data_IF_108929333104
#
_entry.id   IF_108929333104
#
_cell.length_a   1.000
_cell.length_b   1.000
_cell.length_c   1.000
_cell.angle_alpha   90.00
_cell.angle_beta   90.00
_cell.angle_gamma   90.00
#
_symmetry.space_group_name_H-M   'P 1'
#
loop_
_entity.id
_entity.type
_entity.pdbx_description
1 polymer ?
#
# COMPACT_ATOMS: atom_id res chain seq x y z
N UNK A 1 -27.20 60.62 16.57
CA UNK A 1 -26.85 61.15 15.83
C UNK A 1 -25.88 60.57 15.08
N UNK A 2 -26.46 60.62 13.52
CA UNK A 2 -25.21 60.43 12.58
C UNK A 2 -24.32 61.45 11.89
N UNK A 3 -23.86 60.61 10.82
CA UNK A 3 -24.19 61.29 9.38
C UNK A 3 -23.90 59.69 8.13
N UNK A 4 -24.25 59.23 7.41
CA UNK A 4 -25.24 59.95 6.30
C UNK A 4 -24.37 60.60 5.15
N UNK A 5 -24.60 59.54 4.10
CA UNK A 5 -24.55 59.94 2.58
C UNK A 5 -24.18 58.84 1.64
N UNK A 6 -25.19 58.15 0.93
CA UNK A 6 -25.87 58.52 -0.36
C UNK A 6 -25.11 58.27 -1.69
N UNK A 7 -25.53 57.40 -2.63
CA UNK A 7 -26.52 57.35 -3.05
C UNK A 7 -26.61 56.20 -3.91
N UNK A 8 -28.09 55.46 -4.20
CA UNK A 8 -27.92 54.62 -5.73
C UNK A 8 -27.60 55.54 -7.15
N UNK A 9 -27.87 54.98 -8.53
CA UNK A 9 -28.51 54.64 -9.77
C UNK A 9 -28.41 53.66 -10.25
N UNK A 10 -29.75 53.26 -10.44
CA UNK A 10 -30.05 52.56 -11.69
C UNK A 10 -30.19 52.89 -12.70
N UNK A 11 -30.06 52.08 -14.26
CA UNK A 11 -31.23 51.90 -15.38
C UNK A 11 -30.25 51.28 -16.19
N UNK A 12 -30.18 49.82 -16.87
CA UNK A 12 -31.27 49.83 -18.17
C UNK A 12 -30.66 50.34 -19.00
N UNK A 13 -30.41 49.23 -20.20
CA UNK A 13 -30.35 47.90 -21.27
C UNK A 13 -29.86 47.92 -22.18
N UNK A 14 -29.42 46.56 -22.79
CA UNK A 14 -29.86 46.35 -24.20
C UNK A 14 -29.47 44.83 -24.54
N UNK A 15 -30.32 44.14 -24.92
CA UNK A 15 -30.28 42.73 -25.46
C UNK A 15 -29.77 43.08 -26.56
N UNK A 16 -28.47 41.94 -26.64
CA UNK A 16 -27.86 41.42 -28.16
C UNK A 16 -27.89 39.64 -27.90
N UNK A 17 -29.08 38.81 -28.72
CA UNK A 17 -28.77 37.39 -28.89
C UNK A 17 -27.08 37.14 -29.11
N UNK A 18 -26.85 35.65 -28.73
CA UNK A 18 -25.58 35.17 -29.24
C UNK A 18 -26.24 33.54 -29.38
N UNK A 19 -25.77 33.27 -30.50
CA UNK A 19 -26.50 31.49 -31.17
C UNK A 19 -25.70 30.51 -29.93
N UNK A 20 -26.44 29.87 -29.70
CA UNK A 20 -26.56 28.45 -28.90
C UNK A 20 -25.48 27.54 -29.72
N UNK A 21 -24.42 26.66 -29.35
CA UNK A 21 -23.31 25.78 -29.79
C UNK A 21 -24.08 24.76 -29.59
N UNK A 22 -23.79 23.66 -30.78
CA UNK A 22 -24.79 22.15 -30.98
C UNK A 22 -23.58 21.35 -30.13
N UNK A 23 -23.47 21.48 -28.67
CA UNK A 23 -22.62 20.76 -28.13
C UNK A 23 -23.65 20.67 -26.45
N UNK A 24 -24.05 21.28 -26.24
CA UNK A 24 -25.23 21.18 -25.14
C UNK A 24 -26.25 19.97 -25.06
N UNK A 25 -26.91 20.14 -26.12
CA UNK A 25 -28.01 19.24 -26.84
C UNK A 25 -27.24 18.19 -26.52
N UNK A 26 -26.03 17.44 -26.83
CA UNK A 26 -25.63 15.98 -26.83
C UNK A 26 -25.38 15.24 -25.43
N UNK A 27 -25.19 16.50 -24.89
CA UNK A 27 -24.87 15.90 -23.03
C UNK A 27 -26.11 15.70 -22.62
N UNK A 28 -27.49 16.37 -22.61
CA UNK A 28 -28.60 15.67 -21.95
C UNK A 28 -29.19 14.35 -22.56
N UNK A 29 -28.73 14.48 -23.95
CA UNK A 29 -29.03 13.27 -24.65
C UNK A 29 -28.40 11.97 -24.17
N UNK A 30 -27.04 12.02 -23.91
CA UNK A 30 -25.97 10.90 -23.00
C UNK A 30 -26.49 11.01 -21.92
N UNK A 31 -27.43 11.87 -21.04
CA UNK A 31 -27.16 11.42 -19.54
C UNK A 31 -28.65 11.32 -19.15
N UNK A 32 -29.69 11.42 -20.51
CA UNK A 32 -30.92 10.65 -20.65
C UNK A 32 -31.10 9.23 -20.91
N UNK A 33 -30.34 9.08 -21.64
CA UNK A 33 -29.89 8.04 -22.61
C UNK A 33 -28.82 6.38 -21.32
N UNK A 34 -28.07 7.08 -20.17
CA UNK A 34 -27.77 6.23 -19.13
C UNK A 34 -28.46 5.81 -18.32
N UNK A 35 -29.57 6.98 -18.01
CA UNK A 35 -31.04 6.53 -16.79
C UNK A 35 -31.72 6.11 -17.33
N UNK A 36 -31.80 5.96 -18.75
CA UNK A 36 -32.34 4.70 -19.30
C UNK A 36 -32.14 3.31 -19.37
N UNK A 37 -31.25 3.36 -19.82
CA UNK A 37 -30.26 1.62 -19.74
C UNK A 37 -30.05 1.93 -18.11
N UNK A 38 -30.02 2.30 -16.92
CA UNK A 38 -30.55 1.72 -15.43
C UNK A 38 -31.62 1.22 -15.37
N UNK A 39 -32.44 1.81 -16.12
CA UNK A 39 -34.44 1.32 -15.82
C UNK A 39 -34.53 -0.12 -16.19
N UNK A 40 -33.88 -0.42 -17.13
CA UNK A 40 -34.30 -1.32 -18.30
C UNK A 40 -33.58 -3.03 -17.45
N UNK A 41 -32.35 -3.12 -16.84
CA UNK A 41 -31.64 -3.99 -15.93
C UNK A 41 -32.40 -4.01 -14.83
N UNK A 42 -33.31 -3.15 -14.30
CA UNK A 42 -34.14 -3.58 -12.78
C UNK A 42 -35.31 -4.43 -13.11
N UNK A 43 -36.02 -4.52 -14.62
CA UNK A 43 -36.84 -5.18 -14.75
C UNK A 43 -37.03 -6.72 -15.10
N UNK A 44 -36.20 -7.41 -15.16
CA UNK A 44 -36.03 -8.64 -15.31
C UNK A 44 -35.33 -9.68 -14.34
N UNK A 45 -35.89 -9.58 -13.10
CA UNK A 45 -36.00 -11.05 -11.96
C UNK A 45 -36.90 -11.15 -10.94
N UNK A 46 -37.94 -11.99 -11.96
CA UNK A 46 -39.22 -12.42 -10.61
C UNK A 46 -40.13 -14.02 -11.56
N UNK A 47 -39.63 -14.81 -10.65
CA UNK A 47 -40.50 -16.13 -11.45
C UNK A 47 -39.26 -17.18 -11.56
N UNK A 48 -38.83 -18.64 -11.45
CA UNK A 48 -40.08 -19.44 -10.16
C UNK A 48 -39.51 -20.45 -9.59
N UNK A 49 -39.56 -20.76 -8.90
CA UNK A 49 -39.68 -22.17 -7.71
C UNK A 49 -40.01 -23.63 -8.80
N UNK A 50 -38.78 -24.53 -8.45
CA UNK A 50 -39.29 -25.35 -7.91
C UNK A 50 -38.23 -26.88 -8.53
N UNK A 51 -37.39 -27.32 -7.27
CA UNK A 51 -37.30 -29.19 -7.52
C UNK A 51 -36.01 -30.14 -7.93
N UNK A 52 -35.81 -30.76 -6.84
CA UNK A 52 -34.55 -31.40 -6.80
C UNK A 52 -34.59 -32.88 -7.97
N UNK A 53 -33.58 -33.22 -8.47
CA UNK A 53 -33.24 -34.52 -8.38
C UNK A 53 -31.55 -34.78 -8.59
N UNK A 54 -31.35 -35.73 -7.89
CA UNK A 54 -29.86 -36.26 -7.88
C UNK A 54 -29.25 -37.01 -9.19
N UNK A 55 -28.19 -36.64 -10.12
CA UNK A 55 -27.40 -37.89 -10.79
C UNK A 55 -26.14 -37.39 -10.72
N UNK A 56 -24.86 -38.63 -10.61
CA UNK A 56 -23.55 -38.40 -10.35
C UNK A 56 -22.97 -38.79 -11.84
N UNK A 57 -22.06 -37.99 -12.24
CA UNK A 57 -20.91 -38.72 -12.88
C UNK A 57 -20.22 -37.08 -13.23
N UNK A 58 -18.54 -37.45 -12.52
CA UNK A 58 -17.12 -36.69 -12.51
C UNK A 58 -16.67 -36.22 -13.85
N UNK A 59 -16.02 -34.83 -13.41
CA UNK A 59 -14.69 -35.23 -14.68
C UNK A 59 -14.09 -33.75 -13.70
N UNK A 60 -13.16 -33.37 -13.79
CA UNK A 60 -11.87 -32.38 -13.08
C UNK A 60 -12.36 -30.81 -13.78
N UNK A 61 -12.98 -29.96 -13.19
CA UNK A 61 -13.33 -28.65 -12.71
C UNK A 61 -11.64 -27.87 -12.84
N UNK A 62 -10.91 -27.37 -13.80
CA UNK A 62 -10.04 -26.15 -14.07
C UNK A 62 -10.52 -24.85 -13.40
N UNK A 63 -9.88 -23.94 -12.85
CA UNK A 63 -10.60 -22.47 -12.45
C UNK A 63 -11.20 -21.91 -13.41
N UNK A 64 -12.32 -21.58 -13.25
CA UNK A 64 -13.23 -20.80 -14.43
C UNK A 64 -12.67 -19.40 -13.45
N UNK A 65 -11.73 -19.03 -14.63
CA UNK A 65 -11.48 -17.68 -14.31
C UNK A 65 -12.72 -16.18 -14.56
N UNK A 66 -13.31 -15.77 -13.71
CA UNK A 66 -14.49 -14.95 -13.55
C UNK A 66 -13.50 -13.77 -13.35
N UNK A 67 -13.49 -12.72 -14.95
CA UNK A 67 -12.94 -11.24 -14.67
C UNK A 67 -14.37 -10.52 -14.58
N UNK A 68 -14.17 -9.87 -13.69
CA UNK A 68 -15.04 -8.80 -13.58
C UNK A 68 -14.31 -7.63 -14.85
N UNK A 69 -13.95 -8.21 -15.72
CA UNK A 69 -13.48 -6.74 -16.90
C UNK A 69 -13.80 -7.70 -18.08
N UNK A 70 -15.09 -7.34 -18.55
CA UNK A 70 -15.37 -7.80 -19.84
C UNK A 70 -15.40 -6.77 -20.93
N UNK A 71 -14.41 -7.58 -22.05
CA UNK A 71 -13.80 -6.43 -23.37
C UNK A 71 -13.30 -5.34 -23.47
N UNK A 72 -12.08 -5.48 -22.29
CA UNK A 72 -10.78 -4.32 -23.10
C UNK A 72 -9.99 -5.54 -23.92
N UNK A 73 -9.70 -4.91 -25.35
CA UNK A 73 -8.54 -6.28 -25.76
C UNK A 73 -7.61 -6.25 -24.97
N UNK A 74 -7.31 -7.53 -25.19
CA UNK A 74 -5.99 -7.95 -24.58
C UNK A 74 -4.92 -7.69 -25.44
N UNK A 75 -4.13 -6.54 -25.12
CA UNK A 75 -3.11 -5.93 -25.76
C UNK A 75 -2.05 -6.92 -25.26
N UNK A 76 -1.47 -7.38 -26.18
CA UNK A 76 0.24 -8.77 -26.05
C UNK A 76 0.77 -7.88 -25.45
N UNK A 77 2.10 -8.08 -24.34
CA UNK A 77 2.95 -7.80 -23.56
C UNK A 77 4.10 -7.88 -23.98
N UNK A 78 4.99 -6.77 -24.21
CA UNK A 78 5.96 -6.51 -25.29
C UNK A 78 7.07 -5.61 -24.73
N UNK A 79 8.25 -6.03 -24.59
CA UNK A 79 9.29 -5.22 -24.18
C UNK A 79 9.47 -3.84 -24.70
N UNK A 80 9.19 -4.08 -25.79
CA UNK A 80 9.29 -2.95 -27.15
C UNK A 80 7.86 -2.07 -27.33
N UNK A 81 7.08 -2.16 -26.39
CA UNK A 81 6.07 -1.65 -26.50
C UNK A 81 6.30 -0.30 -26.05
N UNK A 82 5.67 0.93 -26.55
CA UNK A 82 5.90 2.62 -26.67
C UNK A 82 5.99 2.82 -25.65
N UNK A 83 4.89 2.71 -24.87
CA UNK A 83 4.53 3.20 -23.57
C UNK A 83 5.11 2.18 -22.42
N UNK A 84 5.54 1.71 -22.66
CA UNK A 84 6.36 0.58 -21.18
C UNK A 84 7.39 1.56 -20.57
N UNK A 85 7.20 1.51 -19.08
CA UNK A 85 7.66 2.60 -18.25
C UNK A 85 8.91 2.21 -17.54
N UNK A 86 9.18 0.81 -18.24
CA UNK A 86 10.69 0.49 -17.37
C UNK A 86 11.98 0.34 -17.95
N UNK A 87 13.21 0.89 -17.28
CA UNK A 87 13.92 0.98 -18.02
C UNK A 87 14.60 0.38 -18.57
N UNK A 88 15.23 0.54 -20.12
CA UNK A 88 16.41 -0.82 -20.23
C UNK A 88 17.47 -1.37 -19.75
N UNK A 89 17.30 -2.60 -19.71
CA UNK A 89 18.04 -3.60 -18.98
C UNK A 89 19.37 -3.18 -20.00
N UNK A 90 21.32 -3.77 -19.32
CA UNK A 90 21.62 -4.02 -19.86
C UNK A 90 21.78 -5.01 -21.11
N UNK A 91 22.96 -4.74 -21.83
CA UNK A 91 23.24 -5.51 -23.02
C UNK A 91 23.16 -7.86 -22.62
N UNK A 92 22.09 -8.35 -23.02
CA UNK A 92 22.46 -9.98 -22.70
C UNK A 92 21.14 -10.26 -21.51
N UNK A 93 21.02 -9.22 -20.89
CA UNK A 93 19.04 -9.49 -19.95
C UNK A 93 18.15 -9.22 -20.80
N UNK A 94 17.05 -9.39 -20.10
CA UNK A 94 15.36 -9.03 -20.87
C UNK A 94 15.05 -7.86 -20.22
N UNK A 95 14.45 -6.85 -20.66
CA UNK A 95 13.82 -5.77 -20.46
C UNK A 95 12.35 -6.16 -19.74
N UNK A 96 11.84 -5.42 -19.08
CA UNK A 96 10.43 -6.03 -18.59
C UNK A 96 9.41 -5.68 -19.45
N UNK A 97 8.60 -6.43 -20.01
CA UNK A 97 7.31 -5.96 -20.63
C UNK A 97 6.08 -5.39 -20.50
N UNK A 98 5.33 -4.83 -21.16
CA UNK A 98 4.67 -3.69 -20.60
C UNK A 98 3.11 -4.46 -21.70
N UNK A 99 1.79 -3.68 -21.26
CA UNK A 99 1.25 -3.53 -20.66
C UNK A 99 1.55 -4.08 -18.84
N UNK A 100 1.34 -5.57 -19.18
CA UNK A 100 1.62 -6.07 -18.18
C UNK A 100 2.60 -6.94 -17.84
N UNK A 101 3.73 -6.94 -16.69
CA UNK A 101 5.23 -7.18 -16.66
C UNK A 101 4.84 -8.92 -16.08
N UNK A 102 5.90 -9.48 -16.72
CA UNK A 102 6.47 -10.80 -16.77
C UNK A 102 7.54 -11.46 -16.79
N UNK A 103 8.52 -10.92 -16.77
CA UNK A 103 9.72 -11.27 -16.58
C UNK A 103 10.15 -11.05 -15.22
N UNK A 104 10.54 -12.22 -14.30
CA UNK A 104 11.23 -12.00 -13.09
C UNK A 104 11.78 -11.19 -13.07
N UNK A 105 12.49 -10.36 -11.65
CA UNK A 105 13.22 -9.29 -11.63
C UNK A 105 14.85 -10.18 -11.70
N UNK A 106 15.20 -11.45 -10.68
CA UNK A 106 16.04 -12.10 -10.51
C UNK A 106 16.65 -12.39 -12.45
N UNK A 107 16.29 -12.04 -13.44
CA UNK A 107 16.32 -12.22 -14.72
C UNK A 107 16.69 -11.28 -15.13
N UNK A 108 16.40 -9.96 -14.97
CA UNK A 108 16.56 -8.51 -15.87
C UNK A 108 17.93 -7.97 -15.52
N UNK A 109 18.38 -8.49 -14.36
CA UNK A 109 19.88 -8.12 -13.94
C UNK A 109 21.04 -9.56 -13.31
N UNK A 110 22.18 -8.82 -13.42
CA UNK A 110 23.06 -9.67 -12.62
C UNK A 110 22.83 -10.43 -11.40
N UNK A 111 23.17 -11.28 -10.96
CA UNK A 111 23.50 -11.74 -10.39
C UNK A 111 24.27 -10.33 -8.89
N UNK A 112 23.65 -10.31 -8.00
CA UNK A 112 24.56 -9.71 -7.04
C UNK A 112 24.63 -7.90 -7.63
N UNK A 113 23.50 -7.81 -8.43
CA UNK A 113 23.76 -6.79 -9.49
C UNK A 113 22.19 -5.56 -9.76
N UNK A 114 21.73 -5.96 -8.68
CA UNK A 114 20.22 -4.99 -8.76
C UNK A 114 20.10 -3.37 -8.34
N UNK A 115 19.51 -2.84 -9.14
CA UNK A 115 19.28 -1.39 -9.14
C UNK A 115 19.26 -0.61 -7.29
N UNK A 116 20.30 0.06 -7.33
CA UNK A 116 20.20 0.96 -5.95
C UNK A 116 18.82 1.83 -6.39
N UNK A 117 18.68 1.86 -4.36
CA UNK A 117 17.52 3.21 -4.62
C UNK A 117 18.09 4.86 -4.68
N UNK A 118 17.71 5.12 -4.21
CA UNK A 118 18.43 6.75 -3.91
C UNK A 118 19.40 6.83 -2.60
N UNK A 119 20.96 7.02 -3.36
CA UNK A 119 21.68 7.16 -1.90
C UNK A 119 22.03 8.62 -1.58
N UNK A 120 21.73 8.87 -0.46
CA UNK A 120 22.02 10.09 -0.10
C UNK A 120 23.17 9.83 1.55
N UNK A 121 23.68 11.41 1.13
CA UNK A 121 24.42 11.52 3.25
C UNK A 121 23.45 11.50 4.39
N UNK A 122 23.77 10.65 5.52
CA UNK A 122 23.52 10.60 6.59
C UNK A 122 23.22 12.40 6.94
N UNK A 123 22.51 12.56 7.80
CA UNK A 123 22.42 13.72 8.49
C UNK A 123 23.29 14.49 9.24
N UNK A 124 23.83 15.71 8.84
CA UNK A 124 24.62 16.27 10.12
C UNK A 124 26.36 16.23 9.37
N UNK A 125 27.48 16.56 10.46
CA UNK A 125 28.57 17.43 9.62
C UNK A 125 29.57 16.07 9.41
N UNK A 126 29.33 15.00 9.88
CA UNK A 126 30.47 13.61 10.20
C UNK A 126 30.57 12.95 8.98
N UNK A 127 29.52 13.37 7.86
CA UNK A 127 29.55 12.53 6.23
C UNK A 127 30.77 12.09 5.36
N UNK A 128 31.98 13.11 5.72
CA UNK A 128 33.06 13.44 4.78
C UNK A 128 34.17 11.94 5.78
N UNK A 129 34.27 11.69 7.04
CA UNK A 129 34.70 11.07 7.63
C UNK A 129 34.17 9.15 7.07
N UNK A 130 32.87 9.23 7.11
CA UNK A 130 31.85 7.88 6.22
C UNK A 130 32.41 7.51 5.56
N UNK A 131 32.45 8.29 4.54
CA UNK A 131 32.93 8.05 2.57
C UNK A 131 34.60 7.77 2.83
N UNK A 132 35.77 8.35 3.68
CA UNK A 132 37.30 8.39 3.77
C UNK A 132 37.72 7.01 4.12
N UNK A 133 36.80 6.27 5.05
CA UNK A 133 37.11 5.56 6.23
C UNK A 133 37.53 4.66 5.58
N UNK A 134 38.39 3.52 5.75
CA UNK A 134 38.69 2.21 4.92
C UNK A 134 37.65 1.44 5.96
N UNK A 135 37.53 1.42 7.25
CA UNK A 135 36.66 0.72 8.18
C UNK A 135 35.36 0.85 7.53
N UNK A 136 34.59 1.89 7.77
CA UNK A 136 33.34 2.12 6.93
C UNK A 136 33.08 1.35 5.78
N UNK A 137 34.12 1.77 4.81
CA UNK A 137 34.10 0.47 3.08
C UNK A 137 34.08 -0.56 3.51
N UNK A 138 35.02 -1.39 4.36
CA UNK A 138 34.99 -2.63 4.67
C UNK A 138 33.72 -3.71 5.04
N UNK A 139 33.10 -2.18 6.29
CA UNK A 139 31.59 -2.63 6.44
C UNK A 139 30.71 -3.03 5.38
N UNK A 140 30.79 -1.48 4.96
CA UNK A 140 29.70 -1.94 3.79
C UNK A 140 30.32 -2.96 2.55
N UNK A 141 31.29 -2.99 2.72
CA UNK A 141 31.41 -4.41 1.51
C UNK A 141 30.95 -5.95 2.12
N UNK A 142 31.24 -5.89 3.64
CA UNK A 142 30.58 -6.82 4.94
C UNK A 142 29.04 -7.13 4.66
N UNK A 143 28.10 -5.98 3.74
CA UNK A 143 27.01 -6.28 4.08
C UNK A 143 26.06 -6.20 2.60
N UNK A 144 27.29 -6.56 1.71
CA UNK A 144 26.49 -5.97 0.17
C UNK A 144 26.12 -7.02 -0.64
N UNK A 145 25.74 -8.55 -0.10
CA UNK A 145 24.67 -9.42 0.10
C UNK A 145 23.63 -9.09 0.50
N UNK A 146 23.54 -8.85 1.84
CA UNK A 146 22.25 -8.24 2.49
C UNK A 146 21.64 -6.98 1.40
N UNK A 147 22.20 -6.29 1.34
CA UNK A 147 21.45 -5.06 0.34
C UNK A 147 21.05 -4.84 -0.94
N UNK A 148 21.94 -6.03 -1.83
CA UNK A 148 21.33 -6.85 -3.31
C UNK A 148 20.29 -7.47 -2.90
N UNK A 149 19.87 -8.29 -1.73
CA UNK A 149 18.48 -8.41 -1.35
C UNK A 149 17.81 -7.84 -1.14
N UNK A 150 18.13 -6.65 -0.53
CA UNK A 150 16.85 -5.67 -0.37
C UNK A 150 16.85 -5.14 -1.44
N UNK A 151 17.62 -4.34 -2.27
CA UNK A 151 17.55 -3.87 -3.96
C UNK A 151 17.02 -4.67 -4.62
N UNK A 152 16.58 -6.11 -4.55
CA UNK A 152 16.19 -6.96 -5.85
C UNK A 152 14.27 -6.86 -5.21
N UNK A 153 14.27 -6.95 -3.54
CA UNK A 153 12.96 -7.08 -3.29
C UNK A 153 12.37 -5.77 -3.73
N UNK A 154 12.84 -4.65 -3.12
CA UNK A 154 12.78 -3.36 -3.86
C UNK A 154 12.39 -2.82 -5.55
N UNK A 155 13.39 -3.40 -6.05
CA UNK A 155 12.61 -3.43 -7.90
C UNK A 155 11.58 -3.90 -7.67
N UNK A 156 11.24 -5.16 -7.17
CA UNK A 156 10.04 -6.06 -7.23
C UNK A 156 8.73 -5.05 -6.87
N UNK A 157 9.18 -4.38 -5.47
CA UNK A 157 8.14 -3.41 -5.30
C UNK A 157 8.02 -2.73 -6.24
N UNK A 158 8.79 -1.62 -6.90
CA UNK A 158 8.86 -0.67 -7.96
C UNK A 158 7.99 -1.30 -9.21
N UNK A 159 8.38 -2.43 -9.65
CA UNK A 159 7.71 -2.80 -10.97
C UNK A 159 6.30 -3.51 -10.60
N UNK A 160 5.77 -3.59 -9.42
CA UNK A 160 4.55 -4.00 -9.00
C UNK A 160 3.45 -3.11 -8.80
N UNK A 161 4.45 -2.01 -7.86
CA UNK A 161 3.59 -0.65 -8.01
C UNK A 161 3.21 0.26 -9.29
N UNK A 162 4.40 0.06 -9.62
CA UNK A 162 4.44 1.06 -11.50
C UNK A 162 3.16 0.31 -12.10
N UNK A 163 3.05 -0.62 -12.07
CA UNK A 163 2.03 -1.66 -12.98
C UNK A 163 0.52 -1.56 -12.06
N UNK A 164 0.37 -1.38 -10.90
CA UNK A 164 -0.76 -1.15 -10.44
C UNK A 164 -1.65 -0.09 -10.47
N UNK A 165 -0.51 1.10 -10.79
CA UNK A 165 -1.04 2.54 -10.60
C UNK A 165 -1.74 2.32 -12.38
N UNK A 166 -1.51 1.88 -13.16
CA UNK A 166 -1.89 2.08 -14.08
C UNK A 166 -3.48 1.45 -14.85
N UNK A 167 -4.30 0.93 -13.81
CA UNK A 167 -5.06 0.27 -14.20
C UNK A 167 -6.08 0.46 -12.97
N UNK A 168 -5.31 0.39 -11.45
CA UNK A 168 -6.56 0.77 -10.32
C UNK A 168 -7.42 2.22 -10.69
N UNK A 169 -8.49 2.25 -10.74
CA UNK A 169 -9.73 3.08 -11.42
C UNK A 169 -10.87 2.38 -10.34
N UNK A 170 -11.82 4.07 -10.04
CA UNK A 170 -12.95 3.64 -9.53
C UNK A 170 -14.07 2.61 -10.53
N UNK A 171 -14.91 1.87 -9.84
CA UNK A 171 -15.68 0.61 -10.31
C UNK A 171 -15.37 -0.71 -10.26
N UNK A 172 -13.44 -0.88 -9.55
CA UNK A 172 -12.78 -1.96 -9.09
C UNK A 172 -12.98 -2.67 -7.80
N UNK A 173 -13.31 -3.85 -8.19
CA UNK A 173 -13.21 -4.85 -6.24
C UNK A 173 -12.21 -4.97 -5.55
N UNK A 174 -12.14 -4.53 -4.59
CA UNK A 174 -10.44 -4.39 -4.08
C UNK A 174 -10.00 -6.25 -3.67
N UNK A 175 -10.99 -7.10 -3.45
CA UNK A 175 -10.81 -8.14 -3.59
C UNK A 175 -9.90 -8.58 -4.53
N UNK A 176 -10.39 -8.20 -6.23
CA UNK A 176 -9.82 -8.02 -7.45
C UNK A 176 -8.67 -7.83 -7.12
N UNK A 177 -8.50 -6.42 -6.81
CA UNK A 177 -7.58 -5.47 -6.85
C UNK A 177 -5.85 -6.31 -5.71
N UNK A 178 -6.04 -6.48 -5.04
CA UNK A 178 -5.76 -7.13 -3.92
C UNK A 178 -4.54 -8.38 -4.72
N UNK A 179 -5.72 -9.46 -4.76
CA UNK A 179 -5.45 -10.53 -5.67
C UNK A 179 -4.60 -10.77 -7.20
N UNK A 180 -4.66 -9.45 -7.85
CA UNK A 180 -3.93 -9.25 -8.85
C UNK A 180 -2.22 -8.61 -8.10
N UNK A 181 -2.21 -8.06 -7.05
CA UNK A 181 -1.36 -7.42 -6.88
C UNK A 181 -0.34 -8.51 -6.76
N UNK A 182 -1.41 -8.95 -5.88
CA UNK A 182 -0.38 -10.41 -5.17
C UNK A 182 0.03 -11.39 -6.10
N UNK A 183 -0.69 -11.63 -6.91
CA UNK A 183 -0.03 -13.11 -7.83
C UNK A 183 1.04 -12.22 -8.85
N UNK A 184 0.73 -11.09 -8.98
CA UNK A 184 2.10 -10.32 -9.77
C UNK A 184 3.23 -10.38 -9.16
N UNK A 185 3.13 -9.81 -8.11
CA UNK A 185 4.48 -9.78 -7.15
C UNK A 185 5.00 -11.12 -6.99
N UNK A 186 4.22 -12.42 -6.94
CA UNK A 186 4.79 -13.59 -6.74
C UNK A 186 5.27 -14.38 -8.08
N UNK A 187 4.91 -14.05 -9.08
CA UNK A 187 5.20 -14.12 -10.46
C UNK A 187 6.79 -13.40 -10.23
N UNK A 188 7.04 -11.72 -10.31
CA UNK A 188 8.13 -11.03 -10.26
C UNK A 188 9.49 -11.30 -9.62
N UNK A 189 9.06 -11.67 -8.23
CA UNK A 189 10.08 -12.27 -7.00
C UNK A 189 10.41 -13.56 -7.18
N UNK A 190 9.80 -14.31 -8.52
CA UNK A 190 9.98 -15.71 -8.19
C UNK A 190 9.68 -16.32 -6.80
N UNK A 191 8.49 -16.59 -6.88
CA UNK A 191 8.09 -16.80 -4.88
C UNK A 191 8.86 -18.58 -4.54
N UNK A 192 9.20 -18.42 -3.82
CA UNK A 192 10.06 -19.48 -3.34
C UNK A 192 9.95 -19.93 -1.25
N UNK A 193 8.97 -20.80 -0.95
CA UNK A 193 8.65 -20.84 0.24
C UNK A 193 8.97 -19.91 0.92
N UNK A 194 9.47 -19.43 1.87
CA UNK A 194 10.06 -18.62 3.04
C UNK A 194 10.65 -17.51 2.61
N UNK A 195 11.71 -18.25 1.66
CA UNK A 195 12.89 -17.24 1.17
C UNK A 195 12.66 -16.14 0.39
N UNK A 196 11.50 -16.29 -0.31
CA UNK A 196 11.45 -15.49 -1.21
C UNK A 196 9.33 -15.46 -1.68
N UNK A 197 9.45 -14.20 -1.74
CA UNK A 197 7.40 -13.63 -1.26
C UNK A 197 7.70 -12.26 -0.74
N UNK A 198 6.05 -12.14 -0.22
CA UNK A 198 5.68 -11.33 -0.29
C UNK A 198 5.69 -11.10 1.16
N UNK A 199 5.89 -10.25 1.97
CA UNK A 199 6.32 -9.61 3.37
C UNK A 199 4.87 -9.30 4.28
N UNK A 200 3.29 -9.00 3.70
CA UNK A 200 2.54 -9.06 4.52
C UNK A 200 1.66 -8.45 3.35
N UNK A 201 -0.11 -8.77 3.63
CA UNK A 201 -1.02 -8.62 3.37
C UNK A 201 -1.00 -7.20 2.64
N UNK A 202 -1.31 -7.54 1.14
CA UNK A 202 -2.07 -5.81 0.66
C UNK A 202 -3.05 -5.01 1.19
N UNK A 203 -2.14 -4.22 2.10
CA UNK A 203 -3.14 -3.14 2.46
C UNK A 203 -3.91 -2.28 1.37
N UNK A 204 -5.56 -2.05 1.52
CA UNK A 204 -6.20 -1.14 0.72
C UNK A 204 -7.27 -0.22 1.52
N UNK A 205 -6.45 0.18 2.81
CA UNK A 205 -7.48 0.95 3.45
C UNK A 205 -8.19 2.07 3.40
N UNK A 206 -9.55 2.32 3.33
CA UNK A 206 -10.42 3.33 2.56
C UNK A 206 -10.50 4.44 3.44
N UNK A 207 -10.49 5.66 2.99
CA UNK A 207 -11.41 6.74 3.78
C UNK A 207 -10.64 6.92 4.79
N UNK A 208 -11.51 6.93 6.15
CA UNK A 208 -11.13 7.30 7.77
C UNK A 208 -10.14 5.73 8.12
N UNK A 209 -10.11 4.49 7.70
CA UNK A 209 -9.23 3.67 8.18
C UNK A 209 -7.69 3.87 6.98
N UNK A 210 -7.26 3.80 8.57
CA UNK A 210 -5.75 4.34 7.97
C UNK A 210 -4.50 2.72 7.78
N UNK A 211 -4.62 1.85 8.07
CA UNK A 211 -4.21 0.80 7.65
C UNK A 211 -4.73 -0.34 8.38
N UNK A 212 -4.02 -1.53 7.85
CA UNK A 212 -4.76 -2.75 7.77
C UNK A 212 -5.50 -3.41 7.35
N UNK A 213 -6.44 -2.91 6.47
CA UNK A 213 -7.75 -3.23 5.94
C UNK A 213 -7.02 -4.39 4.47
N UNK A 214 -7.43 -5.17 4.47
CA UNK A 214 -7.49 -6.30 2.91
C UNK A 214 -8.92 -6.79 2.92
N UNK A 215 -9.39 -7.16 1.76
CA UNK A 215 -10.66 -7.97 1.91
C UNK A 215 -10.27 -9.24 2.44
N UNK A 216 -11.36 -9.57 3.20
CA UNK A 216 -11.77 -11.08 3.40
C UNK A 216 -12.47 -12.05 2.67
N UNK A 217 -12.60 -13.23 2.68
CA UNK A 217 -13.34 -13.92 1.49
C UNK A 217 -14.98 -13.62 1.69
N UNK A 218 -15.67 -13.15 0.51
CA UNK A 218 -16.83 -12.54 0.92
C UNK A 218 -16.96 -11.22 1.18
N UNK A 219 -16.05 -10.42 0.95
CA UNK A 219 -16.03 -9.13 0.42
C UNK A 219 -15.97 -8.82 -0.68
N UNK A 220 -16.44 -9.55 -1.70
CA UNK A 220 -16.54 -8.94 -3.23
C UNK A 220 -17.31 -7.66 -3.64
N UNK A 221 -18.11 -7.51 -2.51
CA UNK A 221 -18.81 -5.69 -2.70
C UNK A 221 -17.89 -4.48 -2.32
N UNK A 222 -16.97 -4.67 -1.75
CA UNK A 222 -16.39 -3.67 -1.71
C UNK A 222 -15.51 -3.15 -2.99
N UNK A 223 -16.20 -2.09 -3.31
CA UNK A 223 -15.55 -1.53 -4.66
C UNK A 223 -15.42 -0.10 -4.17
N UNK A 224 -14.03 -0.09 -5.09
CA UNK A 224 -13.61 1.48 -5.03
C UNK A 224 -14.01 2.46 -5.92
N UNK A 225 -14.24 3.87 -5.16
CA UNK A 225 -15.19 4.64 -5.56
C UNK A 225 -14.61 5.60 -6.04
N UNK A 226 -15.51 7.04 -6.69
CA UNK A 226 -14.32 8.44 -7.29
C UNK A 226 -13.60 8.82 -6.10
N UNK A 227 -14.36 9.11 -5.19
CA UNK A 227 -14.24 9.85 -3.81
C UNK A 227 -13.89 9.03 -3.14
N UNK A 228 -13.13 7.95 -3.05
CA UNK A 228 -12.24 7.38 -1.90
C UNK A 228 -11.06 7.68 -1.69
N UNK A 229 -10.46 7.90 -0.54
CA UNK A 229 -8.86 7.88 -0.20
C UNK A 229 -8.54 6.20 -0.11
N UNK A 230 -7.98 5.97 -0.58
CA UNK A 230 -6.98 4.53 -1.01
C UNK A 230 -5.81 4.46 -0.50
N UNK A 231 -5.55 3.63 0.76
CA UNK A 231 -3.75 3.44 1.30
C UNK A 231 -3.38 2.32 0.24
N UNK A 232 -2.64 1.86 -0.63
CA UNK A 232 -2.46 0.92 -1.36
C UNK A 232 -0.55 -0.01 -0.63
N UNK A 233 -0.65 -0.67 0.19
CA UNK A 233 0.58 -0.98 1.13
C UNK A 233 0.70 -2.38 0.82
N UNK A 234 1.72 -2.76 0.24
CA UNK A 234 2.02 -4.39 0.65
C UNK A 234 3.60 -4.43 0.54
N UNK A 235 3.88 -5.30 0.81
CA UNK A 235 5.64 -5.89 0.75
C UNK A 235 6.48 -6.89 0.33
N UNK A 236 7.41 -6.66 -0.35
CA UNK A 236 8.23 -7.73 -0.69
C UNK A 236 9.34 -8.40 0.41
N UNK A 237 9.74 -9.56 0.37
CA UNK A 237 11.29 -10.04 0.72
C UNK A 237 11.49 -11.03 0.15
N UNK A 238 13.18 -10.98 0.25
CA UNK A 238 13.95 -12.00 0.18
C UNK A 238 15.27 -12.06 1.42
N UNK A 239 15.16 -13.47 1.54
CA UNK A 239 15.26 -14.06 3.16
C UNK A 239 15.30 -13.29 3.75
N UNK A 240 14.35 -13.03 3.60
CA UNK A 240 13.50 -12.26 5.00
C UNK A 240 13.34 -10.82 5.29
N UNK A 241 14.45 -9.90 4.19
CA UNK A 241 14.90 -8.52 3.94
C UNK A 241 13.34 -7.97 3.59
N UNK A 242 12.48 -7.29 4.38
CA UNK A 242 11.57 -7.15 4.24
C UNK A 242 11.57 -5.45 3.65
N UNK A 243 11.26 -5.24 2.09
CA UNK A 243 10.62 -3.79 1.91
C UNK A 243 9.07 -3.96 2.00
N UNK A 244 9.35 -2.40 2.82
CA UNK A 244 7.57 -1.89 3.63
C UNK A 244 7.59 -0.69 2.78
N UNK A 245 6.56 -0.48 1.59
CA UNK A 245 6.52 0.79 0.96
C UNK A 245 5.08 1.19 0.86
N UNK A 246 4.41 2.08 0.45
CA UNK A 246 2.81 2.47 0.37
C UNK A 246 2.71 3.77 -0.10
N UNK A 247 1.55 4.24 -0.97
CA UNK A 247 1.26 5.12 -1.73
C UNK A 247 -0.16 5.31 -1.44
N UNK A 248 -0.84 6.48 -1.60
CA UNK A 248 -2.35 6.77 -1.49
C UNK A 248 -3.04 6.99 -3.32
N UNK A 249 -3.61 6.62 -3.50
CA UNK A 249 -4.58 6.52 -4.22
C UNK A 249 -6.03 7.53 -4.28
N UNK A 250 -6.19 8.64 -4.97
CA UNK A 250 -7.20 9.13 -4.90
C UNK A 250 -7.30 9.76 -6.35
N UNK A 251 -8.82 9.81 -6.64
CA UNK A 251 -8.92 10.45 -7.94
C UNK A 251 -9.49 11.63 -8.43
N UNK A 252 -10.65 11.75 -7.01
CA UNK A 252 -10.93 13.13 -7.04
C UNK A 252 -9.54 14.11 -6.69
N UNK A 253 -9.76 15.42 -7.57
CA UNK A 253 -8.32 16.02 -7.09
C UNK A 253 -7.94 16.83 -5.54
N UNK A 254 -9.63 16.84 -5.39
CA UNK A 254 -10.13 17.69 -4.05
C UNK A 254 -9.02 17.06 -3.31
N UNK A 255 -8.76 15.72 -3.09
CA UNK A 255 -7.53 14.97 -2.22
C UNK A 255 -5.92 15.29 -2.53
N UNK A 256 -5.66 15.70 -3.36
CA UNK A 256 -4.23 16.08 -3.64
C UNK A 256 -3.61 16.96 -2.79
N UNK A 257 -4.13 17.88 -1.99
CA UNK A 257 -3.50 18.68 -1.27
C UNK A 257 -2.90 17.83 0.00
N UNK A 258 -4.36 16.90 0.22
CA UNK A 258 -3.86 15.85 1.84
C UNK A 258 -2.48 14.89 1.13
N UNK A 259 -2.89 14.07 0.32
CA UNK A 259 -1.58 13.35 -0.54
C UNK A 259 -0.52 14.24 -0.53
N UNK A 260 -0.33 15.52 -0.78
CA UNK A 260 1.36 15.99 -1.03
C UNK A 260 1.47 16.86 0.65
N UNK A 261 0.90 17.12 1.56
CA UNK A 261 0.96 17.42 2.72
C UNK A 261 1.68 15.66 3.45
N UNK A 262 0.97 14.91 3.26
CA UNK A 262 1.97 13.39 3.60
C UNK A 262 2.90 12.87 3.32
N UNK A 263 2.95 12.82 1.94
CA UNK A 263 4.12 12.60 0.93
C UNK A 263 5.22 13.77 1.44
N UNK A 264 5.01 15.13 1.79
CA UNK A 264 5.88 16.14 2.09
C UNK A 264 6.17 15.45 3.41
N UNK A 265 5.73 15.52 4.77
CA UNK A 265 6.00 14.70 5.83
C UNK A 265 6.40 13.70 5.97
N UNK A 266 6.57 12.79 5.09
CA UNK A 266 7.36 11.22 4.72
C UNK A 266 8.60 11.39 4.34
N UNK A 267 8.71 12.73 3.45
CA UNK A 267 10.24 13.03 2.91
C UNK A 267 11.03 13.81 4.71
N UNK A 268 10.54 14.57 4.48
CA UNK A 268 11.01 15.28 6.16
C UNK A 268 11.49 14.24 6.50
N UNK A 269 10.51 13.39 7.32
CA UNK A 269 11.14 11.88 7.94
C UNK A 269 12.20 11.16 7.57
N UNK A 270 12.28 10.97 6.09
CA UNK A 270 13.30 10.33 5.53
C UNK A 270 14.33 11.66 5.46
N UNK A 271 14.69 12.64 5.45
CA UNK A 271 15.55 13.78 5.77
C UNK A 271 16.22 13.43 6.96
N UNK A 272 15.51 13.59 7.92
CA UNK A 272 15.94 13.42 9.12
C UNK A 272 16.88 12.42 9.45
N UNK A 273 15.84 11.37 9.04
CA UNK A 273 16.58 9.76 9.27
C UNK A 273 18.24 9.20 8.91
N UNK A 274 18.61 8.70 9.61
CA UNK A 274 19.87 8.50 9.45
C UNK A 274 20.94 7.96 11.13
N UNK A 275 21.93 7.72 11.30
CA UNK A 275 22.84 7.49 12.65
C UNK A 275 22.97 8.00 12.87
N UNK A 276 22.73 7.67 14.25
CA UNK A 276 22.90 9.29 15.44
C UNK A 276 21.31 9.65 15.90
N UNK A 277 20.52 9.89 14.53
CA UNK A 277 19.19 10.99 14.87
C UNK A 277 18.74 10.01 15.52
N UNK A 278 17.86 10.62 16.09
CA UNK A 278 16.92 10.60 17.46
C UNK A 278 14.92 10.42 17.30
N UNK A 279 14.85 9.53 17.44
CA UNK A 279 13.46 8.94 17.03
C UNK A 279 12.38 10.14 17.24
N UNK A 280 12.43 10.48 18.29
CA UNK A 280 11.48 12.15 18.70
C UNK A 280 12.12 13.33 18.39
N UNK A 281 13.25 13.77 17.50
CA UNK A 281 13.67 14.98 17.04
C UNK A 281 12.94 14.35 15.34
N UNK A 282 13.13 13.41 14.70
CA UNK A 282 12.33 13.20 13.69
C UNK A 282 10.84 13.26 13.41
N UNK A 283 9.85 13.02 14.69
CA UNK A 283 8.58 13.14 15.03
C UNK A 283 8.41 14.26 14.93
N UNK A 284 9.07 15.62 15.57
CA UNK A 284 9.09 16.56 15.89
C UNK A 284 9.02 16.89 14.53
N UNK A 285 9.82 16.95 13.65
CA UNK A 285 9.81 17.06 12.08
C UNK A 285 8.77 16.99 11.32
N UNK A 286 8.43 15.80 11.27
CA UNK A 286 6.97 15.00 10.42
C UNK A 286 5.88 15.84 10.98
N UNK A 287 5.73 15.90 11.99
CA UNK A 287 4.34 16.91 12.44
C UNK A 287 4.38 18.76 12.22
N UNK A 288 5.98 18.94 12.23
CA UNK A 288 5.77 20.43 11.85
C UNK A 288 5.59 20.43 10.41
N UNK A 289 6.02 19.93 9.86
CA UNK A 289 5.67 19.59 7.99
C UNK A 289 4.17 19.35 8.01
N UNK A 290 3.54 18.06 8.41
CA UNK A 290 2.41 17.75 8.26
C UNK A 290 1.49 18.90 8.81
N UNK A 291 1.04 19.25 9.61
CA UNK A 291 0.48 20.43 10.64
C UNK A 291 0.83 21.48 9.69
N UNK A 292 1.74 22.26 9.14
CA UNK A 292 1.81 23.31 8.20
C UNK A 292 0.64 23.10 6.97
N UNK A 293 -0.05 22.53 6.59
CA UNK A 293 -0.75 22.09 5.62
C UNK A 293 -2.40 22.17 6.02
N UNK A 294 -3.24 23.11 5.24
CA UNK A 294 -4.76 23.20 5.28
C UNK A 294 -5.05 22.71 4.11
N UNK A 295 -6.35 22.07 4.06
CA UNK A 295 -6.59 21.50 2.95
C UNK A 295 -8.57 21.65 2.87
N UNK A 296 -9.09 21.81 1.81
CA UNK A 296 -10.52 22.13 1.86
C UNK A 296 -11.05 20.94 1.24
N UNK A 297 -11.88 20.45 1.90
CA UNK A 297 -12.66 18.97 1.50
C UNK A 297 -13.78 19.48 1.34
N UNK A 298 -14.61 19.17 0.62
CA UNK A 298 -16.46 19.68 0.44
C UNK A 298 -16.89 20.88 1.32
N UNK A 299 -16.06 21.87 0.99
CA UNK A 299 -16.21 23.59 1.45
C UNK A 299 -15.85 23.22 3.19
N UNK A 300 -15.02 22.48 3.61
CA UNK A 300 -14.71 22.39 5.08
C UNK A 300 -12.94 22.64 4.78
N UNK A 301 -12.63 23.84 5.54
CA UNK A 301 -11.03 23.83 5.84
C UNK A 301 -10.52 22.54 6.85
N UNK A 302 -9.82 22.23 6.95
CA UNK A 302 -9.29 21.10 7.78
C UNK A 302 -7.63 21.31 7.87
N UNK A 303 -7.46 21.52 8.87
CA UNK A 303 -5.98 21.40 9.31
C UNK A 303 -5.41 20.17 9.51
N UNK A 304 -3.95 19.49 8.32
CA UNK A 304 -3.92 18.11 8.22
C UNK A 304 -3.19 17.59 9.97
N UNK A 305 -3.83 16.73 10.03
CA UNK A 305 -3.04 16.03 11.91
C UNK A 305 -2.24 14.69 11.23
N UNK A 306 -1.46 14.51 12.24
CA UNK A 306 -0.65 13.44 12.10
C UNK A 306 -1.33 12.54 13.09
N UNK A 307 -1.52 10.88 12.46
CA UNK A 307 -2.32 10.14 13.42
C UNK A 307 -1.12 9.67 14.67
N UNK A 308 -1.15 10.89 15.76
CA UNK A 308 -0.25 10.08 16.70
C UNK A 308 -0.19 9.13 17.36
N UNK A 309 -0.92 7.99 16.86
CA UNK A 309 -1.11 6.96 17.79
C UNK A 309 -0.85 6.04 16.51
N UNK A 310 -0.14 6.03 15.41
CA UNK A 310 0.76 5.72 14.72
C UNK A 310 2.54 6.12 13.89
N UNK A 311 3.19 4.83 13.56
CA UNK A 311 4.31 5.03 13.56
C UNK A 311 5.14 4.79 12.57
N UNK A 312 6.22 4.70 12.02
CA UNK A 312 6.63 4.23 11.25
C UNK A 312 7.77 2.84 12.26
N UNK A 313 8.47 2.01 11.86
CA UNK A 313 9.23 1.25 12.70
C UNK A 313 10.55 0.86 12.10
N UNK A 314 11.59 0.62 12.77
CA UNK A 314 12.54 -0.79 12.24
C UNK A 314 12.20 -2.17 11.83
N UNK A 315 13.12 -2.27 10.82
CA UNK A 315 12.68 -3.79 10.17
C UNK A 315 14.03 -4.70 10.53
N UNK A 316 13.55 -6.10 10.79
CA UNK A 316 14.66 -7.24 10.88
C UNK A 316 14.57 -8.06 9.76
N UNK A 317 15.46 -8.99 10.09
CA UNK A 317 14.85 -10.06 9.11
C UNK A 317 13.93 -11.15 9.75
N UNK A 318 12.88 -11.22 8.54
CA UNK A 318 11.27 -11.65 8.90
C UNK A 318 10.72 -10.92 10.04
N UNK A 319 11.17 -10.05 10.64
CA UNK A 319 10.48 -9.32 11.55
C UNK A 319 10.24 -7.99 10.91
N UNK A 320 8.78 -7.13 10.64
CA UNK A 320 8.09 -6.40 9.94
C UNK A 320 8.51 -4.98 11.03
N UNK A 321 8.47 -5.72 12.59
CA UNK A 321 8.54 -4.66 13.72
C UNK A 321 9.17 -4.83 14.83
N UNK A 322 10.44 -4.46 14.31
CA UNK A 322 11.51 -5.19 15.51
C UNK A 322 12.11 -3.99 16.77
N UNK A 323 11.24 -3.29 17.24
CA UNK A 323 11.13 -2.95 18.72
C UNK A 323 11.25 -1.21 18.46
N UNK A 324 11.85 -0.70 17.94
CA UNK A 324 11.87 0.97 17.48
C UNK A 324 10.71 1.45 16.82
N UNK A 325 10.30 2.38 17.23
CA UNK A 325 9.09 2.95 16.81
C UNK A 325 10.00 4.72 16.29
N UNK A 326 9.64 4.68 14.83
CA UNK A 326 9.99 5.90 14.83
C UNK A 326 8.39 6.95 14.67
N UNK A 327 8.28 7.94 15.36
CA UNK A 327 7.19 8.49 16.36
C UNK A 327 6.57 9.53 14.98
N UNK A 328 5.53 9.68 14.13
CA UNK A 328 5.43 11.06 13.50
C UNK A 328 4.51 12.48 14.62
N UNK A 329 4.87 12.28 15.51
CA UNK A 329 4.52 13.59 16.09
C UNK A 329 5.48 14.11 17.48
N UNK A 330 5.85 15.32 17.98
CA UNK A 330 6.80 15.53 19.36
C UNK A 330 6.73 14.65 20.33
N UNK A 331 7.72 14.90 21.22
CA UNK A 331 7.68 13.56 22.42
C UNK A 331 7.95 12.45 22.79
N UNK A 332 8.01 11.76 21.24
CA UNK A 332 8.41 10.39 21.26
C UNK A 332 9.57 10.54 21.86
N UNK A 333 10.45 9.04 21.99
CA UNK A 333 11.50 8.31 22.85
C UNK A 333 12.52 9.33 22.11
N UNK A 334 14.07 9.48 22.53
CA UNK A 334 15.21 9.36 22.05
C UNK A 334 16.05 8.81 21.92
N UNK A 335 15.78 7.37 21.94
CA UNK A 335 16.28 6.41 21.26
C UNK A 335 16.94 7.17 20.00
N UNK A 336 17.69 6.19 19.59
CA UNK A 336 18.75 6.88 18.57
C UNK A 336 18.51 5.66 17.13
N UNK A 337 18.77 6.20 15.86
CA UNK A 337 19.09 5.36 14.85
C UNK A 337 20.18 4.81 14.56
N UNK A 338 20.51 3.16 14.52
CA UNK A 338 22.10 2.44 14.47
C UNK A 338 22.65 2.10 13.38
N UNK A 339 23.84 1.92 12.99
CA UNK A 339 24.60 1.72 11.46
C UNK A 339 23.69 0.59 11.43
N UNK A 340 23.78 -0.07 9.89
CA UNK A 340 23.54 -0.94 9.81
C UNK A 340 21.70 -1.37 10.11
N UNK A 341 20.60 -0.85 10.73
CA UNK A 341 19.43 -0.52 10.83
C UNK A 341 18.81 -0.68 9.03
N UNK A 342 17.77 -0.64 9.11
CA UNK A 342 16.22 -1.05 8.24
C UNK A 342 15.42 -0.47 9.08
N UNK A 343 14.89 0.92 8.26
CA UNK A 343 13.67 1.48 8.55
C UNK A 343 12.81 1.28 7.61
N UNK A 344 11.48 1.50 8.14
CA UNK A 344 9.88 1.79 7.30
C UNK A 344 9.80 3.19 8.20
N UNK A 345 10.00 4.19 7.24
CA UNK A 345 9.71 5.57 7.43
C UNK A 345 7.93 5.67 6.56
N UNK A 346 7.19 5.87 7.71
CA UNK A 346 5.96 6.06 7.01
C UNK A 346 5.19 7.05 7.98
N UNK A 347 4.00 8.05 7.05
CA UNK A 347 3.44 9.31 7.76
C UNK A 347 1.83 9.02 7.37
N UNK A 348 0.82 9.57 9.02
CA UNK A 348 -0.31 9.38 8.04
C UNK A 348 -0.92 10.56 8.88
N UNK A 349 -1.58 11.17 7.59
CA UNK A 349 -2.14 12.44 7.76
C UNK A 349 -3.94 12.02 7.93
N UNK A 350 -4.53 12.65 8.59
CA UNK A 350 -6.25 13.13 8.47
C UNK A 350 -6.70 13.98 8.46
N UNK A 351 -7.90 14.58 8.48
CA UNK A 351 -8.70 15.20 8.58
C UNK A 351 -9.69 14.84 9.82
N UNK A 352 -9.23 14.31 10.60
CA UNK A 352 -10.65 13.79 11.54
C UNK A 352 -9.90 14.23 13.25
N UNK A 353 -9.32 13.37 13.33
CA UNK A 353 -9.20 13.34 15.42
C UNK A 353 -7.59 13.02 15.49
N UNK A 354 -6.69 12.84 14.31
CA UNK A 354 -5.09 12.05 14.35
C UNK A 354 -5.08 11.00 15.21
N UNK A 355 -6.28 10.27 15.75
CA UNK A 355 -6.05 9.19 16.30
C UNK A 355 -6.68 7.97 15.98
N UNK A 356 -6.28 6.72 15.52
CA UNK A 356 -7.09 5.55 15.26
C UNK A 356 -7.31 4.77 16.23
N UNK A 357 -8.67 3.76 16.28
CA UNK A 357 -8.77 2.71 16.83
C UNK A 357 -8.94 1.57 16.55
N UNK A 358 -8.78 0.34 17.13
CA UNK A 358 -9.27 -1.21 16.13
C UNK A 358 -10.95 -1.17 16.11
N UNK A 359 -11.17 -1.09 14.52
CA UNK A 359 -12.56 -1.28 14.20
C UNK A 359 -12.41 -2.31 13.38
N UNK A 360 -13.91 -2.57 12.65
CA UNK A 360 -14.00 -3.42 11.42
C UNK A 360 -13.73 -4.86 11.69
N UNK A 361 -13.74 -5.83 10.34
CA UNK A 361 -13.37 -7.18 10.68
C UNK A 361 -12.07 -7.29 10.45
N UNK A 362 -11.60 -8.03 11.43
CA UNK A 362 -9.62 -8.04 11.63
C UNK A 362 -9.66 -9.18 10.12
N UNK A 363 -8.29 -8.75 9.45
CA UNK A 363 -8.25 -9.65 8.27
C UNK A 363 -6.70 -10.10 8.43
N UNK A 364 -6.02 -9.09 8.81
CA UNK A 364 -4.09 -9.33 9.49
C UNK A 364 -3.73 -10.25 10.26
N UNK A 365 -3.05 -10.90 10.40
CA UNK A 365 -2.29 -11.90 11.67
C UNK A 365 -1.11 -12.15 11.31
N UNK A 366 -0.33 -12.45 13.09
CA UNK A 366 0.80 -12.57 12.27
C UNK A 366 0.88 -13.65 13.49
N UNK A 367 2.01 -14.63 13.54
CA UNK A 367 2.90 -15.68 13.97
C UNK A 367 4.00 -15.15 15.31
N UNK A 368 3.48 -14.91 16.48
CA UNK A 368 4.55 -14.56 17.81
C UNK A 368 5.78 -15.48 17.61
N UNK A 369 7.17 -15.14 17.63
CA UNK A 369 8.07 -15.29 17.95
C UNK A 369 8.24 -16.21 18.73
N UNK A 370 9.10 -17.53 18.29
CA UNK A 370 8.87 -18.71 19.81
C UNK A 370 7.63 -19.68 19.47
N UNK A 371 6.66 -18.99 18.82
CA UNK A 371 5.43 -20.12 19.12
C UNK A 371 5.09 -21.15 17.90
N UNK A 372 6.42 -21.44 17.18
CA UNK A 372 6.85 -22.10 16.48
C UNK A 372 6.45 -23.86 17.02
N UNK A 373 7.27 -23.60 18.10
CA UNK A 373 7.49 -24.90 19.31
C UNK A 373 6.51 -25.17 20.16
N UNK A 374 5.14 -24.72 20.41
CA UNK A 374 4.13 -24.54 21.03
C UNK A 374 3.14 -25.41 20.89
N UNK A 375 2.83 -26.38 21.78
CA UNK A 375 1.98 -27.65 21.54
C UNK A 375 0.83 -27.09 22.44
N UNK A 376 -0.70 -27.13 21.40
CA UNK A 376 -1.94 -26.78 21.44
C UNK A 376 -2.62 -28.06 21.75
N UNK A 377 -3.68 -28.19 22.53
CA UNK A 377 -4.83 -29.38 22.37
C UNK A 377 -5.84 -29.56 21.18
N UNK A 378 -5.62 -28.55 20.70
CA UNK A 378 -6.47 -29.16 19.42
C UNK A 378 -5.68 -29.13 18.49
N UNK A 379 -5.80 -30.75 17.99
CA UNK A 379 -5.24 -30.70 16.93
C UNK A 379 -5.27 -30.14 15.70
N UNK A 380 -6.37 -29.57 15.34
CA UNK A 380 -6.37 -28.86 14.29
C UNK A 380 -6.10 -27.61 14.27
N UNK A 381 -6.02 -27.13 15.57
CA UNK A 381 -5.50 -25.46 15.71
C UNK A 381 -3.84 -25.87 15.68
N UNK A 382 -3.19 -26.87 16.26
CA UNK A 382 -1.97 -27.31 16.02
C UNK A 382 -1.67 -27.37 14.40
N UNK A 383 -1.90 -27.79 13.71
CA UNK A 383 -2.14 -28.04 11.88
C UNK A 383 -2.12 -27.04 11.41
N UNK A 384 -2.74 -25.69 11.46
CA UNK A 384 -2.49 -24.91 11.17
C UNK A 384 -1.60 -23.72 11.75
N UNK A 385 -1.37 -23.91 12.76
CA UNK A 385 0.44 -23.32 13.43
C UNK A 385 1.45 -24.12 12.80
N UNK A 386 1.05 -24.87 12.49
CA UNK A 386 2.41 -25.62 11.51
C UNK A 386 2.25 -25.12 10.40
N UNK A 387 1.55 -25.38 9.63
CA UNK A 387 1.08 -24.44 8.40
C UNK A 387 1.88 -23.04 8.58
N UNK A 388 1.19 -21.95 9.10
CA UNK A 388 1.41 -20.75 9.73
C UNK A 388 3.04 -20.82 9.59
N UNK A 389 4.10 -21.39 10.57
CA UNK A 389 5.13 -21.58 10.40
C UNK A 389 6.07 -21.53 9.40
N UNK A 390 5.29 -23.00 8.68
CA UNK A 390 5.75 -23.44 7.37
C UNK A 390 5.91 -22.28 6.18
N UNK A 391 4.71 -21.77 6.28
CA UNK A 391 4.59 -20.95 4.79
C UNK A 391 4.55 -19.24 5.10
N UNK A 392 4.57 -18.51 6.39
CA UNK A 392 4.65 -17.74 6.52
C UNK A 392 5.38 -17.16 7.68
N UNK A 393 6.01 -18.07 8.43
CA UNK A 393 7.35 -17.95 9.91
C UNK A 393 6.28 -17.11 10.55
N UNK A 394 7.04 -15.80 10.85
CA UNK A 394 6.89 -14.54 12.18
C UNK A 394 6.69 -13.55 10.90
N UNK A 395 6.63 -13.79 9.74
CA UNK A 395 5.52 -12.41 8.20
C UNK A 395 4.33 -13.28 8.76
N UNK A 396 3.84 -11.42 8.53
CA UNK A 396 2.41 -11.14 8.16
C UNK A 396 1.28 -12.23 6.92
N UNK A 397 0.42 -12.69 8.15
CA UNK A 397 -0.92 -13.24 6.60
C UNK A 397 -1.99 -12.70 7.24
N UNK A 398 -2.79 -12.98 6.07
CA UNK A 398 -4.44 -12.66 6.48
C UNK A 398 -5.32 -13.98 5.49
N UNK A 399 -6.50 -13.78 6.44
CA UNK A 399 -7.85 -15.01 6.37
C UNK A 399 -7.42 -15.58 4.17
N UNK A 400 -7.60 -14.92 3.64
CA UNK A 400 -7.95 -15.54 2.28
C UNK A 400 -6.72 -16.03 1.57
N UNK A 401 -5.47 -15.66 2.25
CA UNK A 401 -4.17 -16.59 1.86
C UNK A 401 -4.44 -18.06 2.84
N UNK A 402 -4.84 -18.27 3.93
CA UNK A 402 -5.04 -19.44 4.63
C UNK A 402 -6.33 -20.20 3.48
N UNK A 403 -7.54 -19.51 2.94
CA UNK A 403 -8.45 -19.92 2.39
C UNK A 403 -7.82 -20.63 0.83
N UNK A 404 -6.92 -19.42 0.55
CA UNK A 404 -5.89 -20.38 -0.95
C UNK A 404 -5.11 -21.57 -0.57
N UNK A 405 -4.66 -21.27 0.77
CA UNK A 405 -3.61 -22.94 0.90
C UNK A 405 -4.69 -24.24 1.67
N UNK A 406 -5.91 -23.73 1.48
CA UNK A 406 -7.13 -24.90 1.57
C UNK A 406 -7.40 -25.28 3.00
N UNK A 407 -7.08 -24.22 3.67
CA UNK A 407 -7.43 -24.09 4.97
C UNK A 407 -9.03 -23.56 5.45
N UNK A 408 -9.89 -24.31 4.55
CA UNK A 408 -11.22 -23.44 4.62
C UNK A 408 -11.79 -23.76 5.88
N UNK A 409 -12.49 -22.59 6.49
CA UNK A 409 -13.32 -22.37 7.78
C UNK A 409 -12.23 -22.29 8.84
N UNK A 410 -11.17 -21.95 8.91
CA UNK A 410 -10.07 -21.71 9.83
C UNK A 410 -10.66 -20.70 11.07
N UNK A 411 -11.41 -19.68 10.90
CA UNK A 411 -11.62 -19.18 12.28
C UNK A 411 -11.49 -19.27 13.34
N UNK A 412 -12.41 -20.58 13.97
CA UNK A 412 -12.75 -20.72 14.92
C UNK A 412 -10.88 -21.05 15.15
N UNK A 413 -10.00 -21.85 14.88
CA UNK A 413 -8.80 -22.32 14.99
C UNK A 413 -7.76 -21.20 15.02
N UNK A 414 -8.31 -20.46 14.34
CA UNK A 414 -7.29 -18.77 14.48
C UNK A 414 -7.37 -18.06 15.75
N UNK A 415 -9.22 -17.96 15.56
CA UNK A 415 -9.35 -17.81 17.10
C UNK A 415 -8.54 -18.20 18.07
N UNK A 416 -8.59 -19.79 18.54
CA UNK A 416 -7.76 -20.23 19.25
C UNK A 416 -6.15 -20.25 19.30
N UNK A 417 -5.50 -19.92 17.88
CA UNK A 417 -4.20 -19.80 17.82
C UNK A 417 -3.80 -18.03 18.62
N UNK A 418 -4.90 -16.90 18.60
CA UNK A 418 -4.64 -15.62 18.80
C UNK A 418 -4.88 -16.42 21.05
N UNK A 419 -5.82 -16.73 21.28
CA UNK A 419 -6.29 -17.19 22.74
C UNK A 419 -4.97 -17.81 23.32
N UNK A 420 -4.41 -18.66 22.66
CA UNK A 420 -3.77 -19.15 23.35
C UNK A 420 -2.11 -18.37 23.01
N UNK A 421 -1.97 -17.26 22.35
CA UNK A 421 -1.10 -16.60 22.19
C UNK A 421 -0.09 -16.67 21.55
N UNK A 422 -0.77 -17.61 20.65
CA UNK A 422 0.60 -18.38 19.06
C UNK A 422 0.38 -16.75 18.43
N UNK A 423 -0.81 -16.64 17.91
CA UNK A 423 -0.54 -15.52 16.92
C UNK A 423 -1.57 -14.30 17.76
N UNK A 424 -1.27 -13.23 17.19
CA UNK A 424 -1.78 -11.47 16.98
C UNK A 424 -2.33 -11.76 16.34
N UNK A 425 -3.51 -11.27 16.17
CA UNK A 425 -4.71 -10.26 15.49
C UNK A 425 -4.07 -8.86 15.49
N UNK A 426 -4.12 -8.07 13.89
CA UNK A 426 -3.79 -6.63 13.39
C UNK A 426 -5.26 -6.28 13.15
N UNK A 427 -6.35 -5.84 13.55
CA UNK A 427 -7.16 -5.20 13.27
C UNK A 427 -7.38 -4.28 12.36
N UNK A 428 -8.31 -3.38 11.26
CA UNK A 428 -8.10 -2.38 11.09
C UNK A 428 -8.01 -1.05 11.44
N UNK A 429 -7.39 -0.48 11.52
CA UNK A 429 -7.31 1.11 12.19
C UNK A 429 -8.05 2.14 11.67
N UNK A 430 -9.08 2.78 12.41
CA UNK A 430 -9.66 3.92 11.70
C UNK A 430 -9.29 5.11 13.05
N UNK A 431 -9.66 6.32 12.11
CA UNK A 431 -9.88 7.84 12.62
C UNK A 431 -11.60 7.55 12.48
N UNK A 432 -12.21 8.92 12.82
CA UNK A 432 -13.28 9.24 13.16
C UNK A 432 -14.42 9.39 11.77
N UNK A 433 -15.61 7.96 11.31
CA UNK A 433 -16.14 8.25 10.09
C UNK A 433 -16.28 9.84 9.90
N UNK A 434 -16.43 9.53 8.02
CA UNK A 434 -16.51 11.00 7.42
C UNK A 434 -15.35 11.82 7.73
N UNK A 435 -14.05 11.33 8.32
CA UNK A 435 -12.49 12.04 8.15
C UNK A 435 -11.72 11.28 6.99
N UNK A 436 -11.23 11.40 6.30
CA UNK A 436 -9.95 11.10 5.26
C UNK A 436 -8.13 11.24 5.73
N UNK A 437 -7.98 9.75 5.60
CA UNK A 437 -6.36 9.45 5.84
C UNK A 437 -5.61 9.02 4.43
N UNK A 438 -4.65 9.54 4.46
CA UNK A 438 -3.94 8.95 3.41
C UNK A 438 -2.03 8.78 4.11
N UNK A 439 -1.60 7.75 3.43
CA UNK A 439 -0.19 7.30 3.68
C UNK A 439 0.86 7.49 2.45
N UNK A 440 1.70 7.64 3.13
CA UNK A 440 3.44 7.69 2.30
C UNK A 440 4.27 6.80 3.06
N UNK A 441 5.04 5.76 2.31
CA UNK A 441 6.18 4.82 2.86
C UNK A 441 7.27 4.75 2.50
N UNK A 442 8.07 4.74 2.64
CA UNK A 442 10.11 3.92 2.17
C UNK A 442 10.46 3.43 3.15
N UNK A 443 10.84 2.65 2.58
CA UNK A 443 11.70 1.59 3.22
C UNK A 443 13.29 2.09 3.11
N UNK A 444 14.03 2.57 4.20
CA UNK A 444 15.48 3.25 4.34
C UNK A 444 16.48 2.31 4.84
N UNK A 445 18.05 2.10 3.96
CA UNK A 445 18.44 1.16 5.11
C UNK A 445 20.07 2.29 5.45
N UNK A 446 20.33 2.25 6.90
CA UNK A 446 21.33 2.81 7.11
C UNK A 446 22.49 2.66 7.16
N UNK A 447 23.20 2.30 5.80
CA UNK A 447 24.39 1.93 5.39
C UNK A 447 25.86 2.72 6.42
N UNK A 448 26.83 2.10 6.28
CA UNK A 448 28.16 2.50 6.83
C UNK A 448 28.44 4.24 6.17
N UNK A 449 28.47 3.93 4.85
CA UNK A 449 28.89 5.19 4.34
C UNK A 449 27.97 6.14 3.89
N UNK A 450 26.54 5.78 3.98
CA UNK A 450 25.09 6.30 3.39
C UNK A 450 24.25 5.72 3.84
N UNK A 451 23.09 6.41 3.85
CA UNK A 451 21.56 6.39 3.72
C UNK A 451 21.30 5.44 2.33
N UNK A 452 20.61 4.82 2.33
CA UNK A 452 19.80 4.33 1.12
C UNK A 452 18.26 4.36 1.25
N UNK A 453 18.00 5.06 0.39
CA UNK A 453 15.77 5.03 0.05
C UNK A 453 15.65 3.47 -0.72
N UNK A 454 16.05 2.74 -0.49
CA UNK A 454 16.03 1.51 -0.90
C UNK A 454 14.85 1.43 -2.16
N UNK A 455 13.59 1.47 -1.61
CA UNK A 455 12.17 1.43 -2.24
C UNK A 455 12.06 2.93 -3.08
N UNK A 456 12.42 3.89 -2.80
CA UNK A 456 12.49 4.94 -3.74
C UNK A 456 12.56 4.65 -5.78
N UNK A 457 10.97 5.49 -6.16
CA UNK A 457 11.28 5.27 -7.32
C UNK A 457 10.96 6.07 -8.17
N UNK A 458 10.56 6.27 -9.58
CA UNK A 458 10.07 7.90 -10.10
C UNK A 458 8.79 8.26 -10.03
N UNK A 459 7.96 7.43 -9.16
CA UNK A 459 6.73 7.80 -9.00
C UNK A 459 6.48 8.30 -7.93
N UNK A 460 7.01 8.32 -6.52
CA UNK A 460 6.97 8.89 -5.37
C UNK A 460 8.92 8.40 -4.31
#
# INVERSE_FOLDING_TARGET
MPPKNGAKNKQQGSNKKGKGSKDDDDFDAMLTAAVNASKADAAKNHGTTHQAKRSSSGTGAAPVNRSLAADEPVVPSSPDHPENPYPKTANGYPRQTWPEPTVPVSKQFAAGQFPAGEIVDHPGEVNNFRHSSEEKRALARASEQQVQEMREAAEVHRQVRTWAQSWIKPGLSLMLMTDRIERKLNELIGKDGILRGQAFPTGCSLNHVAAHYTPNTGDEKVILTYDDVMKVDFGTHINGRIIDCAWTVAFNPMFDPLLQAVKEATYEGIKQAGIDARLGDIGAAIEEVMESHEVEIHGKVHQVKSIRNLSGHNIAPYIIHSGKSVPIVKGGEQTKMEEGEVFAIETFGSTGRGFVNEDLECSHYMMQPGAETMQLRSEKAQQLLKHIHKSYSTLAFCRKWLDRDGFDRHLMNLNRLVDEGAVNKYPPLVDVKGSYTAQYEHTIYLGPTAKEILSKGSDY
#
